data_IF_899820501760
#
_entry.id   IF_899820501760
#
_cell.length_a   1.000
_cell.length_b   1.000
_cell.length_c   1.000
_cell.angle_alpha   90.00
_cell.angle_beta   90.00
_cell.angle_gamma   90.00
#
_symmetry.space_group_name_H-M   'P 1'
#
loop_
_entity.id
_entity.type
_entity.pdbx_description
1 polymer ?
#
# COMPACT_ATOMS: atom_id res chain seq x y z
N UNK A 1 6.00 -3.34 -11.51
CA UNK A 1 5.38 -4.05 -10.69
C UNK A 1 4.50 -5.31 -11.29
N UNK A 2 3.91 -5.18 -12.61
CA UNK A 2 3.80 -6.59 -12.53
C UNK A 2 4.54 -7.76 -12.51
N UNK A 3 5.45 -7.28 -12.14
CA UNK A 3 6.65 -8.80 -11.40
C UNK A 3 5.80 -8.77 -10.18
N UNK A 4 5.58 -7.81 -8.85
CA UNK A 4 4.74 -8.29 -7.62
C UNK A 4 3.71 -9.22 -8.08
N UNK A 5 3.13 -8.80 -9.25
CA UNK A 5 1.29 -9.77 -9.33
C UNK A 5 2.30 -11.19 -10.07
N UNK A 6 3.24 -11.51 -10.92
CA UNK A 6 3.84 -12.13 -11.70
C UNK A 6 4.25 -13.19 -10.10
N UNK A 7 5.74 -12.88 -9.21
CA UNK A 7 6.00 -13.37 -8.43
C UNK A 7 5.82 -13.33 -6.77
N UNK A 8 5.24 -12.23 -6.89
CA UNK A 8 4.31 -12.02 -5.04
C UNK A 8 3.90 -13.05 -4.86
N UNK A 9 4.27 -14.19 -3.60
CA UNK A 9 3.05 -14.99 -3.01
C UNK A 9 3.32 -14.46 -1.13
N UNK A 10 2.30 -14.96 -0.78
CA UNK A 10 2.16 -14.63 0.95
C UNK A 10 2.45 -16.14 1.38
N UNK A 11 3.14 -16.44 2.49
CA UNK A 11 3.38 -17.67 3.21
C UNK A 11 2.32 -17.86 4.09
N UNK A 12 1.68 -18.98 4.87
CA UNK A 12 1.02 -19.07 5.51
C UNK A 12 0.93 -18.14 7.15
N UNK A 13 2.27 -17.31 7.46
CA UNK A 13 2.74 -16.47 9.02
C UNK A 13 2.32 -15.10 7.94
N UNK A 14 2.27 -15.25 6.79
CA UNK A 14 1.63 -13.65 6.50
C UNK A 14 3.26 -12.60 5.70
N UNK A 15 3.93 -14.24 5.91
CA UNK A 15 5.40 -13.20 4.90
C UNK A 15 5.50 -13.06 3.51
N UNK A 16 5.31 -11.65 2.70
CA UNK A 16 5.64 -11.47 1.69
C UNK A 16 7.09 -11.95 0.80
N UNK A 17 7.39 -13.00 -0.08
CA UNK A 17 8.14 -13.45 -0.62
C UNK A 17 8.21 -12.58 -2.28
N UNK A 18 9.23 -12.08 -2.86
CA UNK A 18 9.45 -11.74 -4.20
C UNK A 18 10.68 -12.36 -4.32
N UNK A 19 10.05 -13.02 -5.73
CA UNK A 19 11.45 -14.11 -6.00
C UNK A 19 12.20 -14.41 -5.24
N UNK A 20 11.42 -15.33 -4.10
CA UNK A 20 11.85 -15.99 -3.21
C UNK A 20 12.44 -15.62 -2.35
N UNK A 21 12.76 -13.93 -2.18
CA UNK A 21 13.12 -13.48 -1.55
C UNK A 21 12.06 -12.53 -0.34
N UNK A 22 12.47 -13.08 1.25
CA UNK A 22 11.74 -12.27 2.29
C UNK A 22 11.51 -10.83 2.16
N UNK A 23 10.36 -10.23 2.72
CA UNK A 23 10.01 -8.53 2.35
C UNK A 23 10.04 -8.15 4.10
N UNK A 24 10.33 -7.69 4.52
CA UNK A 24 10.27 -6.98 5.80
C UNK A 24 9.61 -5.55 5.42
N UNK A 25 10.09 -4.52 4.47
CA UNK A 25 9.32 -3.06 4.21
C UNK A 25 9.40 -3.02 3.09
N UNK A 26 8.11 -2.35 2.46
CA UNK A 26 7.38 -2.25 1.46
C UNK A 26 7.89 -0.26 1.21
N UNK A 27 8.95 0.16 0.63
CA UNK A 27 8.51 1.52 0.13
C UNK A 27 8.50 1.55 -1.15
N UNK A 28 6.98 2.84 -0.97
CA UNK A 28 6.34 3.13 -1.96
C UNK A 28 6.97 4.19 -2.42
N UNK A 29 7.82 4.21 -3.86
CA UNK A 29 8.24 5.43 -4.56
C UNK A 29 7.44 5.69 -5.70
N UNK A 30 6.35 5.26 -5.87
CA UNK A 30 5.33 5.09 -6.75
C UNK A 30 3.69 4.90 -6.48
N UNK A 31 2.88 4.55 -7.02
CA UNK A 31 1.38 4.59 -6.78
C UNK A 31 0.83 5.97 -6.17
N UNK A 32 0.97 6.68 -6.33
CA UNK A 32 0.32 7.78 -5.86
C UNK A 32 -0.57 8.56 -6.95
N UNK A 33 -0.23 7.90 -8.13
CA UNK A 33 -1.37 8.78 -9.61
C UNK A 33 -1.92 7.40 -10.04
N UNK A 34 -2.72 7.47 -10.80
CA UNK A 34 -3.89 6.95 -11.57
C UNK A 34 -3.13 6.00 -12.84
N UNK A 35 -1.99 6.93 -12.95
CA UNK A 35 -1.25 6.70 -14.18
C UNK A 35 -0.07 5.61 -13.83
N UNK A 36 -0.13 5.24 -12.41
CA UNK A 36 0.57 4.05 -12.17
C UNK A 36 -0.06 2.63 -12.20
N UNK A 37 -1.23 2.66 -12.89
CA UNK A 37 -1.92 1.88 -12.50
C UNK A 37 -2.74 1.70 -14.00
N UNK A 38 -1.96 1.29 -14.73
CA UNK A 38 -2.68 0.51 -16.58
C UNK A 38 -3.59 -0.07 -16.26
N UNK A 39 -3.07 -1.40 -15.81
CA UNK A 39 -4.10 -2.63 -15.05
C UNK A 39 -4.50 -3.02 -14.61
N UNK A 40 -5.53 -4.44 -14.15
CA UNK A 40 -5.45 -4.77 -12.67
C UNK A 40 -4.51 -5.56 -12.02
N UNK A 41 -3.18 -5.96 -12.84
CA UNK A 41 -2.37 -6.25 -12.45
C UNK A 41 -1.95 -5.49 -11.16
N UNK A 42 -1.54 -4.21 -11.19
CA UNK A 42 -1.39 -3.38 -10.54
C UNK A 42 -1.84 -3.00 -8.98
N UNK A 43 -3.25 -3.78 -9.47
CA UNK A 43 -4.14 -3.56 -8.27
C UNK A 43 -4.19 -4.79 -7.42
N UNK A 44 -4.25 -5.78 -7.97
CA UNK A 44 -3.93 -6.95 -7.34
C UNK A 44 -2.19 -7.06 -6.76
N UNK A 45 -1.13 -6.68 -6.82
CA UNK A 45 0.11 -6.66 -6.93
C UNK A 45 -0.21 -5.56 -5.36
N UNK A 46 -0.68 -4.51 -5.27
CA UNK A 46 -1.07 -3.30 -4.39
C UNK A 46 -1.89 -4.14 -3.06
N UNK A 47 -3.07 -4.61 -3.08
CA UNK A 47 -3.66 -5.40 -2.49
C UNK A 47 -2.95 -6.42 -1.78
N UNK A 48 -1.81 -7.66 -3.07
CA UNK A 48 -1.17 -8.46 -2.31
C UNK A 48 -0.20 -7.91 -1.15
N UNK A 49 0.66 -6.63 -1.53
CA UNK A 49 1.38 -6.59 -0.89
C UNK A 49 0.44 -5.97 0.60
N UNK A 50 -0.38 -5.55 0.67
CA UNK A 50 -1.53 -4.76 2.06
C UNK A 50 -1.42 -6.08 3.31
N UNK A 51 -2.17 -6.80 2.49
CA UNK A 51 -2.40 -7.99 2.93
C UNK A 51 -1.50 -9.20 3.55
N UNK A 52 0.15 -8.52 3.14
CA UNK A 52 1.91 -9.11 4.06
C UNK A 52 1.54 -8.76 5.28
N UNK A 53 2.37 -9.34 6.27
CA UNK A 53 2.71 -9.29 7.50
C UNK A 53 4.45 -8.08 7.26
N UNK A 54 4.62 -7.33 6.06
CA UNK A 54 5.89 -6.41 5.88
C UNK A 54 5.26 -5.35 5.90
N UNK A 55 6.13 -4.17 6.33
CA UNK A 55 5.90 -2.71 7.20
C UNK A 55 5.54 -1.92 5.67
N UNK A 56 4.28 -1.39 5.56
CA UNK A 56 4.29 -0.64 4.71
C UNK A 56 4.42 0.81 4.84
N UNK A 57 5.59 1.53 4.09
CA UNK A 57 5.54 3.02 4.13
C UNK A 57 5.25 3.27 2.41
N UNK A 58 4.39 4.13 2.49
CA UNK A 58 3.45 4.08 3.53
C UNK A 58 2.17 2.93 3.49
N UNK A 59 1.34 2.49 4.57
CA UNK A 59 0.32 1.37 4.67
C UNK A 59 -0.90 2.46 3.69
N UNK A 60 -2.00 1.69 3.28
CA UNK A 60 -3.31 1.90 2.69
C UNK A 60 -3.90 3.64 3.42
N UNK A 61 -3.78 3.36 4.88
CA UNK A 61 -4.43 3.82 5.69
C UNK A 61 -3.81 5.47 6.04
N UNK A 62 -2.60 5.13 5.65
CA UNK A 62 -1.45 6.62 5.86
C UNK A 62 -1.82 6.95 4.80
N UNK A 63 -1.66 6.19 3.39
CA UNK A 63 -1.89 7.05 1.53
C UNK A 63 -3.16 7.65 1.80
N UNK A 64 -4.16 7.34 2.41
CA UNK A 64 -5.70 8.17 2.42
C UNK A 64 -5.64 9.02 3.64
N UNK A 65 -4.97 8.98 4.90
CA UNK A 65 -4.34 10.12 5.45
C UNK A 65 -4.19 11.14 4.82
N UNK A 66 -3.38 11.32 4.25
CA UNK A 66 -2.36 12.19 3.24
C UNK A 66 -3.91 12.88 2.53
N UNK A 67 -4.73 12.15 1.87
CA UNK A 67 -5.70 13.06 0.98
C UNK A 67 -6.27 14.95 1.32
N UNK A 68 -6.07 15.43 0.65
CA UNK A 68 -6.62 16.93 0.94
C UNK A 68 -8.08 16.79 1.40
N UNK A 69 -8.96 15.53 1.17
CA UNK A 69 -10.30 15.79 1.80
C UNK A 69 -10.13 15.64 3.47
N UNK A 70 -9.43 14.77 3.86
CA UNK A 70 -8.70 14.49 5.49
C UNK A 70 -8.46 15.79 5.69
N UNK A 71 -7.19 16.20 5.02
CA UNK A 71 -6.82 17.57 5.37
C UNK A 71 -7.71 18.40 5.49
N UNK A 72 -8.63 18.70 4.96
CA UNK A 72 -9.98 19.51 4.99
C UNK A 72 -11.00 18.93 6.44
N UNK A 73 -11.12 17.76 6.27
CA UNK A 73 -12.00 17.17 7.72
C UNK A 73 -11.43 17.54 8.80
N UNK A 74 -9.39 17.63 9.16
CA UNK A 74 -9.21 17.84 10.29
C UNK A 74 -9.29 19.49 10.54
N UNK A 75 -9.59 20.07 9.64
CA UNK A 75 -9.57 21.54 9.66
C UNK A 75 -10.86 22.23 10.12
N UNK A 76 -11.69 21.11 10.28
CA UNK A 76 -13.28 21.52 11.21
C UNK A 76 -13.21 21.27 12.44
N UNK A 77 -13.93 22.30 13.27
CA UNK A 77 -13.82 22.50 14.59
C UNK A 77 -14.21 20.94 15.18
N UNK A 78 -13.45 21.21 16.47
CA UNK A 78 -13.97 19.65 17.18
C UNK A 78 -13.83 18.26 16.68
N UNK A 79 -12.68 17.93 15.35
CA UNK A 79 -12.29 17.04 14.59
C UNK A 79 -10.88 16.64 15.46
N UNK A 80 -9.85 17.77 15.50
CA UNK A 80 -8.70 17.28 15.57
C UNK A 80 -8.20 17.03 17.31
N UNK A 81 -9.31 17.41 18.07
CA UNK A 81 -9.06 17.54 19.63
C UNK A 81 -10.05 16.28 19.99
N UNK A 82 -10.71 15.40 19.60
CA UNK A 82 -11.76 14.58 19.95
C UNK A 82 -10.66 12.90 20.07
#
# INVERSE_FOLDING_TARGET
MAEIDQEGEIQPDGTLLVGGHAIAVIYFRARYAPTDYPSEAEWRARLLMERSSAIKCPSISYHLTGTKKIQQELAKPDVLEK
#
